data_IF_329718588822
#
_entry.id   IF_329718588822
#
_cell.length_a   1.000
_cell.length_b   1.000
_cell.length_c   1.000
_cell.angle_alpha   90.00
_cell.angle_beta   90.00
_cell.angle_gamma   90.00
#
_symmetry.space_group_name_H-M   'P 1'
#
loop_
_entity.id
_entity.type
_entity.pdbx_description
1 polymer ?
#
# COMPACT_ATOMS: atom_id res chain seq x y z
N UNK A 1 -10.60 -14.41 -15.59
CA UNK A 1 -10.41 -14.20 -13.86
C UNK A 1 -9.72 -12.87 -13.74
N UNK A 2 -10.31 -12.28 -12.85
CA UNK A 2 -9.84 -11.01 -12.15
C UNK A 2 -8.21 -10.92 -11.60
N UNK A 3 -7.58 -10.08 -12.05
CA UNK A 3 -6.45 -9.92 -11.39
C UNK A 3 -6.52 -9.71 -9.51
N UNK A 4 -5.88 -10.86 -8.90
CA UNK A 4 -6.26 -10.87 -7.67
C UNK A 4 -4.98 -10.66 -6.45
N UNK A 5 -3.48 -10.06 -7.66
CA UNK A 5 -2.56 -9.82 -6.43
C UNK A 5 -1.87 -8.68 -7.36
N UNK A 6 -1.04 -7.68 -6.66
CA UNK A 6 -0.36 -6.57 -7.46
C UNK A 6 1.36 -6.24 -6.79
N UNK A 7 1.68 -6.28 -7.71
CA UNK A 7 3.54 -5.74 -7.42
C UNK A 7 3.62 -4.57 -7.26
N UNK A 8 4.80 -4.22 -6.64
CA UNK A 8 5.20 -2.44 -6.31
C UNK A 8 5.01 -1.88 -7.85
N UNK A 9 5.23 -2.40 -8.88
CA UNK A 9 5.53 -1.50 -10.11
C UNK A 9 3.82 -1.62 -10.55
N UNK A 10 3.03 -2.20 -10.66
CA UNK A 10 1.94 -1.91 -10.26
C UNK A 10 0.89 -1.46 -9.59
N UNK A 11 1.50 -1.07 -8.43
CA UNK A 11 0.92 -0.11 -7.50
C UNK A 11 1.54 1.12 -7.42
N UNK A 12 2.77 1.48 -9.08
CA UNK A 12 3.75 2.62 -9.48
C UNK A 12 2.38 3.22 -10.29
N UNK A 13 2.13 2.05 -10.87
CA UNK A 13 1.41 2.08 -12.38
C UNK A 13 -0.19 2.97 -11.71
N UNK A 14 -1.10 2.87 -10.68
CA UNK A 14 -1.94 3.10 -10.17
C UNK A 14 -1.77 4.46 -9.25
N UNK A 15 -0.06 4.58 -8.61
CA UNK A 15 -0.13 6.03 -8.39
C UNK A 15 -0.09 6.92 -9.56
N UNK A 16 0.82 6.49 -11.00
CA UNK A 16 0.66 7.45 -12.17
C UNK A 16 -1.08 7.62 -12.86
N UNK A 17 -1.58 6.97 -12.49
CA UNK A 17 -3.16 7.31 -13.13
C UNK A 17 -3.43 6.03 -14.54
N UNK A 18 -2.63 4.92 -14.22
CA UNK A 18 -2.48 4.05 -15.95
C UNK A 18 -2.66 2.78 -15.41
N UNK A 19 -3.13 1.93 -14.12
CA UNK A 19 -3.84 0.69 -13.68
C UNK A 19 -5.57 0.97 -14.27
N UNK A 20 -5.88 2.01 -13.53
CA UNK A 20 -7.45 1.84 -13.59
C UNK A 20 -8.07 3.23 -14.99
N UNK A 21 -6.74 4.01 -15.30
CA UNK A 21 -7.36 4.77 -16.49
C UNK A 21 -7.50 6.15 -15.78
N UNK A 22 -7.62 7.39 -17.02
CA UNK A 22 -7.39 8.88 -16.40
C UNK A 22 -8.70 9.00 -15.66
N UNK A 23 -8.97 10.13 -14.66
CA UNK A 23 -10.30 10.52 -13.60
C UNK A 23 -10.52 9.05 -12.27
N UNK A 24 -10.19 8.23 -12.79
CA UNK A 24 -10.19 6.91 -11.44
C UNK A 24 -9.41 7.02 -10.38
N UNK A 25 -9.63 6.28 -9.90
CA UNK A 25 -8.98 6.05 -8.29
C UNK A 25 -7.71 5.96 -8.84
N UNK A 26 -6.86 6.43 -7.82
CA UNK A 26 -5.46 6.40 -8.06
C UNK A 26 -4.70 6.04 -6.37
N UNK A 27 -3.58 5.64 -6.31
CA UNK A 27 -2.56 5.47 -4.91
C UNK A 27 -1.84 6.72 -4.87
N UNK A 28 -1.22 6.89 -4.00
CA UNK A 28 -0.21 8.07 -3.10
C UNK A 28 1.13 7.20 -4.45
N UNK A 29 1.69 8.31 -4.53
CA UNK A 29 3.02 7.69 -5.29
C UNK A 29 4.12 7.76 -3.51
N UNK A 30 5.32 6.93 -3.77
CA UNK A 30 6.04 7.43 -2.83
C UNK A 30 6.27 9.38 -3.00
N UNK A 31 6.86 9.49 -1.60
CA UNK A 31 6.99 8.49 -0.20
C UNK A 31 5.63 8.25 0.50
N UNK A 32 4.61 8.56 -0.13
CA UNK A 32 3.49 8.54 0.37
C UNK A 32 2.58 7.01 0.42
N UNK A 33 3.04 6.52 -0.64
CA UNK A 33 2.60 4.96 -0.61
C UNK A 33 3.20 3.86 0.46
N UNK A 34 1.96 3.68 1.53
CA UNK A 34 2.58 2.67 2.47
C UNK A 34 2.03 1.30 2.54
N UNK A 35 2.42 0.59 1.30
CA UNK A 35 2.34 -1.00 0.68
C UNK A 35 3.17 -1.18 -0.48
N UNK A 36 4.02 -2.02 -0.49
CA UNK A 36 5.11 -2.75 -1.73
C UNK A 36 4.26 -3.59 -2.68
N UNK A 37 3.27 -4.03 -2.03
CA UNK A 37 2.20 -5.39 -2.85
C UNK A 37 0.77 -5.85 -1.99
N UNK A 38 0.14 -6.03 -2.86
CA UNK A 38 -1.38 -6.62 -2.51
C UNK A 38 -1.22 -8.21 -2.89
N UNK A 39 -1.00 -9.34 -2.06
CA UNK A 39 -0.81 -10.46 -2.06
C UNK A 39 -2.24 -11.07 -2.34
N UNK A 40 -3.31 -10.80 -1.96
CA UNK A 40 -4.47 -10.86 -1.98
C UNK A 40 -6.09 -10.26 -2.18
N UNK A 41 -6.52 -9.66 -3.13
CA UNK A 41 -8.25 -9.11 -3.08
C UNK A 41 -9.04 -9.84 -3.40
N UNK A 42 -9.89 -9.93 -3.07
CA UNK A 42 -10.83 -10.97 -3.27
C UNK A 42 -12.71 -10.53 -2.89
N UNK A 43 -13.42 -10.21 -3.74
CA UNK A 43 -15.06 -9.72 -3.55
C UNK A 43 -15.99 -10.59 -2.46
N UNK A 44 -15.09 -11.93 -2.00
CA UNK A 44 -15.76 -12.69 -1.23
C UNK A 44 -14.55 -13.04 -0.19
N UNK A 45 -14.88 -13.65 0.97
CA UNK A 45 -14.44 -14.30 1.79
C UNK A 45 -14.29 -12.71 2.98
N UNK A 46 -13.22 -13.01 3.92
CA UNK A 46 -12.92 -12.15 4.58
C UNK A 46 -14.27 -12.15 6.14
N UNK A 47 -14.12 -11.57 7.27
CA UNK A 47 -14.64 -11.77 8.68
C UNK A 47 -16.09 -11.85 8.45
N UNK A 48 -16.72 -10.92 7.21
CA UNK A 48 -18.23 -10.49 7.27
C UNK A 48 -18.50 -11.19 5.41
N UNK A 49 -17.27 -11.93 5.12
CA UNK A 49 -18.02 -12.65 3.96
C UNK A 49 -18.09 -11.47 2.43
N UNK A 50 -17.75 -10.52 2.74
CA UNK A 50 -18.22 -9.47 1.54
C UNK A 50 -16.71 -8.78 0.76
N UNK A 51 -15.72 -9.69 0.98
CA UNK A 51 -13.86 -9.76 0.52
C UNK A 51 -13.52 -9.39 1.70
N UNK A 52 -12.02 -9.21 1.08
CA UNK A 52 -10.90 -8.96 1.47
C UNK A 52 -9.74 -8.58 0.91
N UNK A 53 -8.73 -7.94 2.02
CA UNK A 53 -7.56 -7.44 1.08
C UNK A 53 -6.56 -7.92 1.96
N UNK A 54 -5.59 -8.39 1.50
CA UNK A 54 -4.47 -8.21 2.21
C UNK A 54 -3.12 -7.84 1.58
N UNK A 55 -2.36 -6.93 2.40
CA UNK A 55 -1.00 -6.10 1.65
C UNK A 55 -0.29 -6.26 2.22
N UNK A 56 0.83 -6.23 1.72
CA UNK A 56 2.33 -5.86 2.64
C UNK A 56 3.35 -5.14 2.67
N UNK A 57 4.01 -4.43 3.99
CA UNK A 57 5.05 -3.41 3.42
C UNK A 57 6.57 -3.52 4.12
N UNK A 58 7.36 -3.99 3.29
CA UNK A 58 8.68 -4.66 3.76
C UNK A 58 9.39 -3.20 4.79
N UNK A 59 9.34 -3.56 5.81
CA UNK A 59 10.34 -2.67 6.89
C UNK A 59 11.81 -2.68 6.90
N UNK A 60 12.27 -1.52 6.39
CA UNK A 60 13.48 -1.65 6.34
C UNK A 60 14.13 -0.43 7.19
N UNK A 61 15.28 -0.27 7.78
CA UNK A 61 15.80 0.68 8.89
C UNK A 61 16.00 2.07 8.31
N UNK A 62 15.97 2.00 6.95
CA UNK A 62 16.10 3.20 5.87
C UNK A 62 15.17 3.98 4.88
N UNK A 63 13.97 3.44 5.71
CA UNK A 63 12.82 4.12 5.25
C UNK A 63 12.65 5.41 6.53
N UNK A 64 12.14 6.81 4.49
CA UNK A 64 12.23 7.91 5.54
C UNK A 64 11.69 8.92 6.65
N UNK A 65 10.93 7.76 6.93
CA UNK A 65 9.97 8.14 8.44
C UNK A 65 11.00 7.89 9.95
N UNK A 66 11.25 6.92 9.84
CA UNK A 66 12.30 6.70 10.79
C UNK A 66 13.39 7.65 11.37
N UNK A 67 13.80 8.72 10.02
CA UNK A 67 14.75 9.27 10.01
C UNK A 67 14.71 10.82 10.84
N UNK A 68 13.10 10.88 11.12
CA UNK A 68 12.13 12.27 11.38
C UNK A 68 11.32 11.93 12.35
N UNK A 69 11.02 10.77 12.83
CA UNK A 69 10.11 9.84 13.62
C UNK A 69 10.49 8.79 14.82
N UNK A 70 11.28 9.04 15.56
CA UNK A 70 11.57 10.42 16.21
C UNK A 70 13.27 10.30 16.29
N UNK A 71 13.81 11.45 16.76
CA UNK A 71 14.94 11.12 16.52
C UNK A 71 16.16 10.41 18.03
N UNK A 72 16.58 9.34 17.67
CA UNK A 72 17.03 8.48 18.44
C UNK A 72 15.91 7.43 19.27
N UNK A 73 14.80 7.56 18.20
CA UNK A 73 13.73 6.40 19.09
C UNK A 73 13.04 6.52 17.56
N UNK A 74 13.57 5.93 16.26
CA UNK A 74 12.66 5.49 15.52
C UNK A 74 11.23 4.39 15.64
N UNK A 75 10.67 5.28 15.29
CA UNK A 75 9.01 4.35 15.20
C UNK A 75 8.29 5.04 14.15
N UNK A 76 7.79 3.64 13.27
CA UNK A 76 6.51 4.33 11.96
C UNK A 76 5.60 5.13 12.39
N UNK A 77 5.24 6.09 11.94
CA UNK A 77 4.50 7.27 12.34
C UNK A 77 3.11 6.21 12.00
N UNK A 78 2.19 6.22 13.42
CA UNK A 78 0.98 4.99 13.51
C UNK A 78 -0.14 5.73 12.60
N UNK A 79 -0.24 6.95 11.89
CA UNK A 79 -1.06 7.50 10.80
C UNK A 79 -0.34 7.00 9.66
N UNK A 80 0.72 6.49 8.99
CA UNK A 80 0.72 6.07 8.03
C UNK A 80 0.56 4.63 8.14
N UNK A 81 0.27 3.90 8.91
CA UNK A 81 -0.01 2.51 8.93
C UNK A 81 -1.36 2.72 9.19
N UNK A 82 -2.20 3.93 9.39
CA UNK A 82 -3.86 4.05 8.87
C UNK A 82 -4.62 4.41 7.48
N UNK A 83 -3.13 5.38 7.06
CA UNK A 83 -3.21 5.74 5.50
C UNK A 83 -3.40 4.70 4.50
#
# INVERSE_FOLDING_TARGET
>A
MKENSFSYEKLIECGKGILFGEGNAQLPLPPMLMFDRIININETGGEFSKGEVIAELDIRSDLWFFDCHFKNDPVMPGCLGLD
#
